data_IF_063119811338
#
_entry.id   IF_063119811338
#
_cell.length_a   1.000
_cell.length_b   1.000
_cell.length_c   1.000
_cell.angle_alpha   90.00
_cell.angle_beta   90.00
_cell.angle_gamma   90.00
#
_symmetry.space_group_name_H-M   'P 1'
#
loop_
_entity.id
_entity.type
_entity.pdbx_description
1 polymer ?
#
# COMPACT_ATOMS: atom_id res chain seq x y z
N UNK A 1 -23.24 -36.33 49.90
CA UNK A 1 -23.06 -36.39 48.73
C UNK A 1 -22.81 -35.36 47.98
N UNK A 2 -21.85 -34.78 47.30
CA UNK A 2 -21.17 -34.06 46.15
C UNK A 2 -21.99 -34.66 45.04
N UNK A 3 -22.44 -34.05 44.08
CA UNK A 3 -22.54 -34.32 42.92
C UNK A 3 -21.54 -33.58 42.05
N UNK A 4 -20.69 -34.82 41.53
CA UNK A 4 -19.29 -34.20 40.48
C UNK A 4 -20.07 -34.26 39.34
N UNK A 5 -20.30 -32.71 38.88
CA UNK A 5 -20.60 -32.36 37.38
C UNK A 5 -19.19 -32.67 36.41
N UNK A 6 -19.74 -34.25 35.44
CA UNK A 6 -18.61 -34.31 34.55
C UNK A 6 -18.92 -33.18 33.34
N UNK A 7 -17.60 -32.63 33.36
CA UNK A 7 -17.05 -31.31 32.05
C UNK A 7 -16.88 -32.61 30.80
N UNK A 8 -17.80 -33.41 30.15
CA UNK A 8 -17.61 -33.54 28.77
C UNK A 8 -16.87 -32.81 28.26
N UNK A 9 -15.42 -32.33 27.96
CA UNK A 9 -14.71 -31.89 26.82
C UNK A 9 -15.43 -32.16 25.34
N UNK A 10 -15.91 -31.58 24.65
CA UNK A 10 -16.55 -31.37 23.06
C UNK A 10 -14.86 -32.11 22.75
N UNK A 11 -14.40 -33.22 22.64
CA UNK A 11 -13.65 -33.64 21.38
C UNK A 11 -14.21 -33.30 20.10
N UNK A 12 -13.61 -32.41 19.25
CA UNK A 12 -14.02 -32.58 17.84
C UNK A 12 -13.97 -33.20 17.12
N UNK A 13 -14.56 -34.59 17.33
CA UNK A 13 -14.18 -35.83 15.82
C UNK A 13 -14.44 -35.23 14.61
N UNK A 14 -13.02 -35.03 13.93
CA UNK A 14 -12.51 -34.91 12.50
C UNK A 14 -13.72 -35.57 11.80
N UNK A 15 -14.63 -34.50 11.58
CA UNK A 15 -15.88 -35.35 10.24
C UNK A 15 -14.70 -36.08 9.08
N UNK A 16 -15.61 -37.27 9.24
CA UNK A 16 -14.87 -38.35 7.77
C UNK A 16 -15.36 -37.51 6.67
N UNK A 17 -14.42 -37.36 5.15
CA UNK A 17 -14.92 -37.02 4.02
C UNK A 17 -14.21 -37.61 2.85
N UNK A 18 -14.86 -37.69 1.68
CA UNK A 18 -14.20 -38.34 0.78
C UNK A 18 -13.98 -37.45 -0.11
N UNK A 19 -14.35 -36.46 -0.70
CA UNK A 19 -14.64 -35.12 -1.18
C UNK A 19 -13.61 -33.80 -0.83
N UNK A 20 -13.35 -32.88 -1.59
CA UNK A 20 -13.33 -31.61 -0.63
C UNK A 20 -15.26 -31.21 -1.11
N UNK A 21 -15.83 -31.66 -2.03
CA UNK A 21 -17.32 -31.25 -2.33
C UNK A 21 -18.39 -31.60 -1.23
N UNK A 22 -17.91 -32.56 -0.12
CA UNK A 22 -18.84 -32.92 1.14
C UNK A 22 -18.42 -32.30 2.20
N UNK A 23 -17.29 -31.19 1.79
CA UNK A 23 -17.42 -30.31 3.07
C UNK A 23 -17.84 -28.99 2.97
N UNK A 24 -18.38 -28.57 1.52
CA UNK A 24 -19.05 -26.96 0.93
C UNK A 24 -19.90 -27.07 2.23
N UNK A 25 -20.31 -27.67 2.71
CA UNK A 25 -21.80 -27.52 3.49
C UNK A 25 -21.61 -27.47 5.00
N UNK A 26 -20.37 -28.40 5.05
CA UNK A 26 -20.06 -28.16 6.70
C UNK A 26 -19.95 -26.84 7.74
N UNK A 27 -20.61 -26.77 8.54
CA UNK A 27 -20.79 -25.59 8.87
C UNK A 27 -19.50 -25.19 9.62
N UNK A 28 -19.31 -23.63 9.05
CA UNK A 28 -18.19 -22.95 9.28
C UNK A 28 -17.85 -22.40 10.70
N UNK A 29 -16.47 -21.58 11.02
CA UNK A 29 -16.13 -20.79 11.89
C UNK A 29 -16.06 -19.21 11.82
N UNK A 30 -16.61 -18.34 12.80
CA UNK A 30 -16.40 -17.32 13.13
C UNK A 30 -15.12 -17.30 14.38
N UNK A 31 -13.76 -16.87 14.02
CA UNK A 31 -13.12 -16.57 15.32
C UNK A 31 -12.60 -15.24 15.04
N UNK A 32 -12.45 -14.55 16.02
CA UNK A 32 -12.36 -12.98 16.00
C UNK A 32 -10.71 -13.14 16.37
N UNK A 33 -9.84 -11.63 16.38
CA UNK A 33 -8.81 -11.94 16.76
C UNK A 33 -8.22 -12.36 17.68
N UNK A 34 -8.90 -11.97 19.24
CA UNK A 34 -8.50 -12.72 20.25
C UNK A 34 -8.79 -14.62 20.30
N UNK A 35 -9.41 -14.95 19.32
CA UNK A 35 -9.40 -16.78 19.02
C UNK A 35 -8.65 -16.91 18.02
N UNK A 36 -7.56 -16.20 17.38
CA UNK A 36 -6.88 -16.68 16.27
C UNK A 36 -6.04 -17.65 16.72
N UNK A 37 -5.93 -18.84 15.67
CA UNK A 37 -5.42 -20.01 16.13
C UNK A 37 -4.23 -19.76 16.36
N UNK A 38 -3.42 -19.29 16.30
CA UNK A 38 -1.77 -19.10 16.17
C UNK A 38 -1.64 -17.70 17.58
N UNK A 39 -1.66 -18.60 19.22
CA UNK A 39 -1.09 -17.33 20.02
C UNK A 39 0.47 -16.60 19.79
N UNK A 40 0.96 -17.12 19.20
CA UNK A 40 2.37 -16.13 19.13
C UNK A 40 2.22 -15.23 18.10
N UNK A 41 1.39 -15.32 17.42
CA UNK A 41 1.12 -14.26 16.15
C UNK A 41 0.57 -12.82 16.92
N UNK A 42 -0.50 -13.12 18.09
CA UNK A 42 -1.45 -12.31 18.82
C UNK A 42 -0.28 -11.56 20.21
N UNK A 43 0.59 -11.85 20.54
CA UNK A 43 1.52 -11.27 21.30
C UNK A 43 2.29 -10.24 20.29
N UNK A 44 2.39 -10.47 18.73
CA UNK A 44 3.44 -9.77 17.81
C UNK A 44 2.10 -8.46 17.73
N UNK A 45 0.85 -8.28 17.20
CA UNK A 45 0.19 -7.58 16.52
C UNK A 45 0.21 -5.93 16.55
N UNK A 46 0.58 -5.63 18.07
CA UNK A 46 1.11 -4.05 17.95
C UNK A 46 2.65 -3.51 18.11
N UNK A 47 3.37 -4.80 18.12
CA UNK A 47 4.87 -4.61 18.24
C UNK A 47 5.70 -3.70 17.24
N UNK A 48 5.44 -3.16 16.08
CA UNK A 48 5.79 -2.11 15.55
C UNK A 48 5.11 -0.84 15.33
N UNK A 49 4.28 -0.46 16.58
CA UNK A 49 3.76 0.76 17.13
C UNK A 49 5.02 0.97 17.96
N UNK A 50 5.29 2.31 18.47
CA UNK A 50 6.64 2.48 20.04
C UNK A 50 5.68 3.09 20.60
N UNK A 51 4.61 3.99 20.51
CA UNK A 51 4.21 5.01 21.46
C UNK A 51 3.05 4.07 21.98
N UNK A 52 3.00 4.14 23.13
CA UNK A 52 2.04 3.49 24.24
C UNK A 52 0.56 3.91 24.07
N UNK A 53 0.23 5.53 23.63
CA UNK A 53 -1.03 5.65 23.39
C UNK A 53 -1.29 5.51 22.06
N UNK A 54 -0.32 5.20 20.71
CA UNK A 54 -1.05 4.80 19.54
C UNK A 54 -1.35 3.29 19.55
N UNK A 55 -0.31 2.23 20.44
CA UNK A 55 -1.15 1.13 20.48
C UNK A 55 -2.46 1.14 20.95
N UNK A 56 -2.99 1.40 21.97
CA UNK A 56 -4.08 2.19 22.83
C UNK A 56 -5.38 2.40 21.96
N UNK A 57 -5.19 3.14 20.87
CA UNK A 57 -5.80 3.89 19.91
C UNK A 57 -5.74 2.90 18.51
N UNK A 58 -5.13 2.26 18.13
CA UNK A 58 -4.95 1.05 17.52
C UNK A 58 -5.87 0.14 17.63
N UNK A 59 -5.92 -0.76 18.95
CA UNK A 59 -6.37 -1.52 19.32
C UNK A 59 -7.77 -1.34 19.30
N UNK A 60 -8.01 -0.32 20.21
CA UNK A 60 -9.55 0.14 19.97
C UNK A 60 -10.59 0.48 18.59
N UNK A 61 -9.43 1.21 17.76
CA UNK A 61 -10.16 0.91 16.55
C UNK A 61 -10.13 -0.16 15.87
N UNK A 62 -9.36 -1.31 15.51
CA UNK A 62 -9.34 -2.33 15.23
C UNK A 62 -9.94 -3.44 15.80
N UNK A 63 -10.64 -3.44 17.46
CA UNK A 63 -12.42 -3.71 17.60
C UNK A 63 -13.30 -3.29 17.10
N UNK A 64 -13.15 -1.98 17.10
CA UNK A 64 -14.26 -1.51 16.22
C UNK A 64 -14.43 -1.96 14.82
N UNK A 65 -13.66 -1.86 14.08
CA UNK A 65 -14.01 -2.36 12.73
C UNK A 65 -13.90 -3.80 12.80
N UNK A 66 -13.42 -4.89 13.72
CA UNK A 66 -14.07 -6.34 13.82
C UNK A 66 -15.21 -6.31 14.34
N UNK A 67 -16.27 -4.86 15.09
CA UNK A 67 -17.13 -5.32 15.80
C UNK A 67 -18.38 -5.21 14.83
N UNK A 68 -17.64 -4.01 13.76
CA UNK A 68 -18.23 -4.07 12.52
C UNK A 68 -18.47 -4.88 11.34
N UNK A 69 -17.41 -5.61 11.14
CA UNK A 69 -17.07 -6.93 10.17
C UNK A 69 -17.82 -7.87 10.65
N UNK A 70 -18.25 -7.85 12.01
CA UNK A 70 -19.04 -9.63 12.61
C UNK A 70 -20.53 -9.20 12.78
N UNK A 71 -20.76 -7.77 12.51
CA UNK A 71 -22.37 -7.29 11.75
C UNK A 71 -22.81 -8.22 10.97
N UNK A 72 -21.80 -7.88 10.08
CA UNK A 72 -22.03 -8.13 8.49
C UNK A 72 -22.14 -9.86 8.13
N UNK A 73 -21.98 -10.62 9.28
CA UNK A 73 -22.55 -11.92 9.34
C UNK A 73 -23.91 -12.07 10.25
N UNK A 74 -24.92 -11.23 10.38
CA UNK A 74 -26.37 -11.32 10.54
C UNK A 74 -27.25 -12.21 9.45
N UNK A 75 -27.37 -13.05 10.01
CA UNK A 75 -28.30 -13.93 8.69
C UNK A 75 -27.83 -14.75 7.77
N UNK A 76 -26.29 -14.77 8.27
CA UNK A 76 -25.70 -15.38 7.06
C UNK A 76 -24.77 -16.61 7.72
N UNK A 77 -24.87 -18.02 7.24
CA UNK A 77 -24.58 -18.84 7.52
C UNK A 77 -23.53 -19.35 6.70
N UNK A 78 -21.80 -19.16 7.65
CA UNK A 78 -20.95 -19.84 6.64
C UNK A 78 -20.74 -21.42 6.66
N UNK A 79 -20.22 -22.05 5.81
CA UNK A 79 -20.20 -22.87 5.40
C UNK A 79 -18.25 -23.44 4.85
N UNK A 80 -18.17 -24.26 4.67
CA UNK A 80 -16.88 -24.95 4.07
C UNK A 80 -15.69 -24.32 4.46
N UNK A 81 -15.65 -23.50 5.53
CA UNK A 81 -14.03 -23.01 5.86
C UNK A 81 -14.35 -22.24 7.70
N UNK A 82 -13.24 -21.67 7.39
CA UNK A 82 -13.10 -20.85 8.88
C UNK A 82 -12.98 -19.26 8.40
N UNK A 83 -13.28 -18.47 9.03
CA UNK A 83 -13.12 -16.94 8.90
C UNK A 83 -12.23 -16.39 9.98
N UNK A 84 -11.33 -16.03 9.61
CA UNK A 84 -10.25 -15.86 10.94
C UNK A 84 -9.76 -14.52 10.60
N UNK A 85 -10.49 -13.82 12.21
CA UNK A 85 -10.14 -11.93 11.64
C UNK A 85 -8.28 -12.41 12.57
N UNK A 86 -7.77 -11.43 11.97
CA UNK A 86 -6.25 -10.71 12.74
C UNK A 86 -6.06 -9.17 12.50
N UNK A 87 -5.15 -8.77 13.44
CA UNK A 87 -4.66 -7.64 13.32
C UNK A 87 -3.04 -7.60 12.71
N UNK A 88 -2.86 -6.77 12.39
CA UNK A 88 -1.54 -6.27 12.04
C UNK A 88 -1.21 -4.59 12.23
N UNK A 89 0.08 -4.50 12.65
CA UNK A 89 0.70 -3.24 12.82
C UNK A 89 2.12 -3.12 11.49
N UNK A 90 1.67 -2.21 10.84
CA UNK A 90 3.22 -2.08 9.69
C UNK A 90 3.99 -0.51 10.18
N UNK A 91 3.80 0.04 11.27
CA UNK A 91 4.51 0.73 12.27
C UNK A 91 4.20 2.18 11.60
N UNK A 92 4.79 3.13 11.32
CA UNK A 92 4.81 4.52 10.89
C UNK A 92 4.66 4.85 9.30
N UNK A 93 4.13 5.73 8.72
CA UNK A 93 4.52 6.10 7.39
C UNK A 93 4.52 7.51 7.50
N UNK A 94 4.54 8.52 6.63
CA UNK A 94 4.67 9.92 6.47
C UNK A 94 3.80 10.22 5.22
N UNK A 95 2.81 10.97 5.80
CA UNK A 95 2.27 11.78 4.38
C UNK A 95 2.38 13.31 4.35
N UNK A 96 3.27 13.80 3.56
CA UNK A 96 4.01 14.71 3.44
C UNK A 96 4.26 14.72 4.80
N UNK A 97 4.29 16.00 5.66
CA UNK A 97 5.10 16.13 7.35
C UNK A 97 4.78 15.63 8.24
N UNK A 98 3.38 15.08 7.97
CA UNK A 98 2.51 14.34 9.10
C UNK A 98 2.53 13.00 9.24
N UNK A 99 2.91 12.42 10.25
CA UNK A 99 3.42 10.90 10.85
C UNK A 99 1.87 10.44 11.01
N UNK A 100 1.60 9.12 10.62
CA UNK A 100 0.87 8.03 10.52
C UNK A 100 0.89 7.16 11.35
N UNK A 101 0.43 6.57 12.26
CA UNK A 101 0.62 5.01 12.61
C UNK A 101 -0.30 4.58 11.53
N UNK A 102 0.41 3.46 10.69
CA UNK A 102 -0.41 2.32 9.45
C UNK A 102 -0.86 0.87 11.02
N UNK A 103 -1.92 0.66 10.48
CA UNK A 103 -2.17 -0.65 10.92
C UNK A 103 -3.50 -1.43 10.86
N UNK A 104 -3.76 -2.47 10.31
CA UNK A 104 -4.65 -3.34 9.51
C UNK A 104 -5.63 -4.54 9.97
N UNK A 105 -7.25 -4.61 10.47
CA UNK A 105 -7.98 -5.85 10.16
C UNK A 105 -7.75 -6.34 9.33
N UNK A 106 -7.68 -7.78 9.08
CA UNK A 106 -7.71 -9.00 8.28
C UNK A 106 -9.19 -10.16 8.75
N UNK A 107 -9.86 -10.16 7.84
CA UNK A 107 -10.54 -11.43 7.85
C UNK A 107 -9.86 -12.29 6.73
N UNK A 108 -9.79 -13.63 7.11
CA UNK A 108 -9.39 -14.61 6.08
C UNK A 108 -10.27 -16.03 5.74
N UNK A 109 -10.69 -16.62 4.98
CA UNK A 109 -11.65 -17.28 4.82
C UNK A 109 -10.58 -18.75 4.44
N UNK A 110 -10.15 -19.49 5.15
CA UNK A 110 -9.62 -20.58 5.03
C UNK A 110 -10.59 -22.28 4.88
N UNK A 111 -10.31 -22.88 3.48
CA UNK A 111 -11.40 -23.54 3.14
C UNK A 111 -11.44 -24.78 3.71
N UNK A 112 -12.42 -25.59 4.44
CA UNK A 112 -11.95 -26.95 4.24
C UNK A 112 -11.89 -27.77 3.27
N UNK A 113 -10.65 -28.78 3.71
CA UNK A 113 -10.53 -29.54 2.61
C UNK A 113 -10.42 -30.88 3.15
N UNK A 114 -10.44 -32.46 2.57
CA UNK A 114 -10.26 -33.47 2.66
C UNK A 114 -9.19 -33.85 2.09
N UNK A 115 -8.14 -34.62 3.27
CA UNK A 115 -7.08 -34.51 3.06
C UNK A 115 -7.12 -36.40 3.72
N UNK A 116 -6.78 -38.01 3.51
CA UNK A 116 -6.72 -39.11 3.53
C UNK A 116 -8.17 -39.44 4.33
N UNK A 117 -9.10 -38.62 3.93
CA UNK A 117 -10.68 -38.95 4.52
C UNK A 117 -10.94 -38.41 5.64
N UNK A 118 -10.38 -37.29 5.88
CA UNK A 118 -10.42 -36.28 7.36
C UNK A 118 -10.66 -35.11 6.87
N UNK A 119 -11.60 -33.89 7.37
CA UNK A 119 -11.41 -32.51 7.25
C UNK A 119 -10.12 -32.07 7.66
N UNK A 120 -9.56 -31.57 6.64
CA UNK A 120 -8.40 -30.20 6.98
C UNK A 120 -9.15 -28.89 7.05
N UNK A 121 -8.36 -27.92 7.71
CA UNK A 121 -8.08 -26.36 7.08
C UNK A 121 -7.12 -25.66 6.52
N UNK A 122 -7.36 -25.25 5.19
CA UNK A 122 -6.24 -25.12 4.76
C UNK A 122 -5.32 -23.65 5.15
N UNK A 123 -4.28 -23.86 5.45
CA UNK A 123 -3.48 -23.39 6.11
C UNK A 123 -3.43 -21.84 5.23
N UNK A 124 -3.83 -21.87 3.79
CA UNK A 124 -3.65 -20.62 2.66
C UNK A 124 -4.62 -20.61 2.82
N UNK A 125 -5.42 -18.68 2.60
CA UNK A 125 -6.72 -18.27 2.55
C UNK A 125 -6.67 -17.99 0.69
N UNK A 126 -7.64 -17.96 0.18
CA UNK A 126 -7.62 -17.27 -1.16
C UNK A 126 -8.41 -16.09 -0.84
N UNK A 127 -9.55 -16.07 -0.38
CA UNK A 127 -10.44 -15.15 0.16
C UNK A 127 -10.18 -14.17 1.44
N UNK A 128 -9.84 -12.55 0.96
CA UNK A 128 -9.52 -11.95 2.18
C UNK A 128 -9.92 -10.73 2.65
N UNK A 129 -11.24 -10.26 3.29
CA UNK A 129 -10.90 -9.21 3.47
C UNK A 129 -10.04 -8.07 4.59
N UNK A 130 -9.38 -6.92 3.77
CA UNK A 130 -8.23 -6.37 4.70
C UNK A 130 -8.54 -5.07 5.29
N UNK A 131 -8.76 -4.11 6.01
CA UNK A 131 -9.13 -2.91 6.23
C UNK A 131 -7.97 -1.78 6.67
N UNK A 132 -7.17 -1.23 5.98
CA UNK A 132 -6.28 -0.64 6.43
C UNK A 132 -6.66 0.79 6.77
N UNK A 133 -6.01 0.80 7.89
CA UNK A 133 -5.97 2.67 8.49
C UNK A 133 -4.92 3.21 8.35
N UNK A 134 -4.87 4.20 7.69
CA UNK A 134 -3.93 5.40 7.69
C UNK A 134 -2.92 4.75 6.58
N UNK A 135 -3.91 3.75 5.79
CA UNK A 135 -2.75 3.72 4.22
C UNK A 135 -3.75 3.44 2.60
N UNK A 136 -2.75 3.89 2.33
CA UNK A 136 -3.69 3.55 1.00
C UNK A 136 -2.60 1.97 0.35
N UNK A 137 -3.03 0.65 0.09
CA UNK A 137 -2.24 0.05 0.11
C UNK A 137 -1.93 -0.30 -1.52
N UNK A 138 -0.16 0.16 -1.67
CA UNK A 138 -0.13 0.40 -3.11
C UNK A 138 0.77 -0.64 -3.22
N UNK A 139 1.37 -1.72 -2.71
CA UNK A 139 1.78 -2.80 -3.05
C UNK A 139 0.62 -4.17 -4.08
N UNK A 140 -0.81 -3.78 -3.46
CA UNK A 140 -1.72 -4.56 -3.95
C UNK A 140 -2.14 -3.86 -5.11
N UNK A 141 -2.05 -2.51 -4.96
CA UNK A 141 -2.56 -1.48 -6.42
C UNK A 141 -1.52 -0.96 -7.42
N UNK A 142 -0.21 -2.15 -6.87
CA UNK A 142 1.38 -1.05 -7.38
C UNK A 142 0.99 -1.34 -9.18
N UNK A 143 0.15 -2.21 -9.60
CA UNK A 143 -0.02 -1.96 -11.37
C UNK A 143 -0.94 -0.83 -11.65
N UNK A 144 -1.32 -0.13 -10.95
CA UNK A 144 -2.36 1.02 -11.43
C UNK A 144 -1.73 2.22 -10.96
N UNK A 145 -1.45 2.17 -9.17
CA UNK A 145 -1.01 2.92 -8.29
C UNK A 145 0.44 2.68 -8.01
N UNK A 146 1.73 3.32 -8.39
CA UNK A 146 2.63 2.91 -7.97
C UNK A 146 3.57 4.33 -7.40
N UNK A 147 4.81 4.43 -6.69
CA UNK A 147 6.08 5.15 -6.55
C UNK A 147 6.55 5.32 -7.80
N UNK A 148 6.88 5.86 -8.41
CA UNK A 148 7.65 5.91 -9.89
C UNK A 148 8.77 6.30 -9.25
N UNK A 149 9.40 6.58 -8.73
CA UNK A 149 10.99 6.76 -8.14
C UNK A 149 11.30 5.91 -7.44
N UNK A 150 10.77 4.79 -6.44
CA UNK A 150 10.95 4.04 -5.56
C UNK A 150 11.59 4.77 -3.92
N UNK A 151 12.04 3.89 -3.01
CA UNK A 151 12.36 4.86 -1.92
C UNK A 151 13.92 4.01 -2.19
N UNK A 152 14.54 3.46 -2.97
CA UNK A 152 15.75 2.87 -3.67
C UNK A 152 15.94 3.27 -5.05
N UNK A 153 17.33 3.58 -5.32
CA UNK A 153 17.31 3.41 -6.32
C UNK A 153 18.52 2.28 -7.40
N UNK A 154 17.64 0.60 -7.54
CA UNK A 154 17.68 -0.50 -8.03
C UNK A 154 18.57 -0.82 -6.84
N UNK A 155 20.17 -1.47 -6.65
CA UNK A 155 20.59 -1.84 -5.38
C UNK A 155 20.55 -0.78 -4.64
N UNK A 156 21.09 0.16 -4.40
CA UNK A 156 21.54 1.63 -3.67
C UNK A 156 20.69 1.45 -3.11
N UNK A 157 20.79 2.57 -1.59
CA UNK A 157 19.70 3.22 -1.07
C UNK A 157 21.06 4.18 -0.95
N UNK A 158 21.13 5.54 -1.35
CA UNK A 158 21.94 6.66 -1.37
C UNK A 158 21.97 7.52 -0.27
N UNK A 159 20.86 7.19 0.68
CA UNK A 159 20.48 8.11 1.74
C UNK A 159 20.15 9.56 1.71
N UNK A 160 20.37 10.23 0.79
CA UNK A 160 20.02 11.60 0.10
C UNK A 160 18.75 11.77 -0.42
N UNK A 161 17.84 10.90 -0.62
CA UNK A 161 16.11 10.74 -0.60
C UNK A 161 15.59 11.22 0.51
N UNK A 162 16.50 10.75 1.72
CA UNK A 162 15.28 10.74 3.25
C UNK A 162 15.84 13.04 3.24
N UNK A 163 14.41 13.27 4.07
CA UNK A 163 14.89 14.68 4.59
C UNK A 163 16.18 14.80 5.79
N UNK A 164 16.09 13.85 6.26
CA UNK A 164 17.15 13.68 7.29
C UNK A 164 18.72 13.20 7.05
N UNK A 165 19.23 13.24 5.26
CA UNK A 165 20.13 12.62 5.03
C UNK A 165 21.62 12.80 5.52
N UNK A 166 21.79 13.73 6.55
CA UNK A 166 23.14 14.15 7.15
C UNK A 166 23.39 13.04 8.43
N UNK A 167 21.86 12.46 8.84
CA UNK A 167 21.64 11.81 10.28
C UNK A 167 20.99 10.63 9.85
N UNK A 168 20.60 10.25 8.13
CA UNK A 168 20.05 9.02 8.42
C UNK A 168 20.80 8.01 8.16
N UNK A 169 20.30 6.51 9.06
CA UNK A 169 21.07 5.41 9.21
C UNK A 169 19.82 4.56 8.28
N UNK A 170 20.57 3.55 7.16
CA UNK A 170 19.98 2.65 5.93
C UNK A 170 18.71 2.21 6.80
N UNK A 171 18.74 1.43 8.14
CA UNK A 171 17.70 0.90 8.43
C UNK A 171 16.61 1.28 8.42
N UNK A 172 16.54 2.43 8.46
CA UNK A 172 15.14 3.21 8.54
C UNK A 172 13.88 3.49 7.66
N UNK A 173 13.18 2.52 6.76
CA UNK A 173 12.65 2.27 5.38
C UNK A 173 11.29 3.25 5.34
N UNK A 174 11.19 3.98 6.64
CA UNK A 174 9.65 5.05 7.08
C UNK A 174 10.00 5.95 7.05
N UNK A 175 11.55 6.69 7.19
CA UNK A 175 11.97 7.84 7.32
C UNK A 175 11.62 8.56 6.12
N UNK A 176 11.33 10.49 6.66
CA UNK A 176 10.37 11.31 5.71
C UNK A 176 11.83 11.40 4.22
N UNK A 177 10.99 11.47 3.35
CA UNK A 177 10.96 11.76 1.98
C UNK A 177 11.37 12.98 1.43
N UNK A 178 12.12 13.02 0.33
CA UNK A 178 12.06 14.78 -0.33
C UNK A 178 10.52 14.34 -1.25
N UNK A 179 10.00 15.71 -1.82
CA UNK A 179 8.70 15.65 -2.47
C UNK A 179 8.88 14.71 -3.77
N UNK A 180 10.19 14.23 -4.62
CA UNK A 180 9.85 13.40 -5.37
C UNK A 180 9.84 12.32 -5.37
N UNK A 181 10.40 11.49 -4.21
CA UNK A 181 10.52 10.67 -3.76
C UNK A 181 8.23 9.69 -3.29
N UNK A 182 8.38 10.89 -2.47
CA UNK A 182 6.08 10.71 -2.51
C UNK A 182 5.53 10.87 -3.65
N UNK A 183 5.70 11.19 -4.62
CA UNK A 183 4.75 10.59 -5.70
C UNK A 183 4.61 9.18 -6.47
N UNK A 184 3.14 9.42 -6.58
CA UNK A 184 2.27 8.17 -7.54
C UNK A 184 2.60 8.90 -8.59
N UNK A 185 2.28 7.38 -9.84
CA UNK A 185 1.64 7.81 -10.90
C UNK A 185 0.68 6.52 -10.71
N UNK A 186 -0.53 7.11 -11.61
CA UNK A 186 -1.38 6.40 -11.92
C UNK A 186 -2.07 6.96 -13.23
N UNK A 187 -2.39 5.92 -14.02
CA UNK A 187 -3.09 6.07 -15.53
C UNK A 187 -4.49 5.67 -14.87
N UNK A 188 -5.28 5.25 -14.22
CA UNK A 188 -6.27 4.58 -14.05
C UNK A 188 -7.16 6.10 -13.63
N UNK A 189 -8.31 6.79 -14.43
CA UNK A 189 -8.64 7.26 -13.82
C UNK A 189 -9.74 7.24 -12.66
N UNK A 190 -10.65 5.66 -12.81
CA UNK A 190 -11.57 5.81 -12.22
C UNK A 190 -10.98 5.10 -10.86
N UNK A 191 -9.65 4.65 -10.41
CA UNK A 191 -8.85 4.75 -9.57
C UNK A 191 -9.14 5.88 -8.86
N UNK A 192 -8.34 6.72 -9.01
CA UNK A 192 -8.15 7.90 -8.87
C UNK A 192 -9.30 8.52 -8.36
N UNK A 193 -10.49 8.84 -9.12
CA UNK A 193 -12.11 9.17 -8.88
C UNK A 193 -12.35 8.24 -7.23
N UNK A 194 -12.50 6.90 -7.35
CA UNK A 194 -12.90 5.93 -6.06
C UNK A 194 -11.75 6.52 -5.08
N UNK A 195 -10.86 6.89 -4.99
CA UNK A 195 -9.78 7.35 -3.45
C UNK A 195 -10.56 8.29 -3.52
N UNK A 196 -10.67 9.70 -4.70
CA UNK A 196 -11.09 11.12 -4.26
C UNK A 196 -12.37 11.24 -4.06
N UNK A 197 -13.53 10.30 -4.64
CA UNK A 197 -14.97 10.65 -4.12
C UNK A 197 -15.35 9.66 -2.47
N UNK A 198 -14.36 8.98 -2.69
CA UNK A 198 -14.91 7.66 -1.56
C UNK A 198 -16.11 7.59 -1.60
N UNK A 199 -16.47 7.19 -2.92
CA UNK A 199 -17.49 6.39 -3.56
C UNK A 199 -17.32 5.19 -4.08
N UNK A 200 -18.85 4.31 -3.97
CA UNK A 200 -18.24 3.21 -5.10
C UNK A 200 -17.14 2.22 -4.77
N UNK A 201 -16.70 1.56 -5.43
CA UNK A 201 -15.54 0.46 -5.56
C UNK A 201 -14.60 0.82 -6.53
N UNK A 202 -13.57 0.63 -6.40
CA UNK A 202 -12.44 0.30 -7.81
C UNK A 202 -11.94 -1.28 -8.04
N UNK A 203 -12.38 -1.92 -8.91
CA UNK A 203 -11.87 -3.35 -9.02
C UNK A 203 -10.62 -3.58 -9.98
N UNK A 204 -9.73 -4.18 -10.14
CA UNK A 204 -8.70 -4.53 -10.60
C UNK A 204 -8.70 -4.98 -12.06
N UNK A 205 -9.89 -5.98 -11.66
CA UNK A 205 -10.44 -6.82 -12.99
C UNK A 205 -11.70 -6.32 -13.20
N UNK A 206 -12.04 -5.72 -14.85
CA UNK A 206 -13.06 -6.00 -15.11
C UNK A 206 -14.43 -7.43 -15.14
N UNK A 207 -15.56 -7.13 -14.85
CA UNK A 207 -16.22 -7.83 -14.83
C UNK A 207 -16.75 -9.25 -15.91
N UNK A 208 -16.41 -8.65 -16.97
CA UNK A 208 -16.35 -9.55 -18.21
C UNK A 208 -14.97 -9.82 -18.47
N UNK A 209 -14.07 -10.08 -17.79
CA UNK A 209 -12.66 -10.43 -17.70
C UNK A 209 -12.57 -11.90 -16.94
N UNK A 210 -13.94 -11.35 -15.26
CA UNK A 210 -13.47 -12.61 -14.73
C UNK A 210 -14.64 -14.13 -14.98
N UNK A 211 -13.57 -14.80 -15.28
CA UNK A 211 -13.72 -16.51 -15.48
C UNK A 211 -14.73 -17.15 -14.38
N UNK A 212 -15.51 -17.68 -14.61
CA UNK A 212 -16.03 -18.21 -13.38
C UNK A 212 -15.23 -19.49 -13.10
N UNK A 213 -16.03 -20.39 -11.73
CA UNK A 213 -15.23 -21.38 -11.21
C UNK A 213 -13.49 -21.20 -11.21
N UNK A 214 -12.79 -20.20 -10.81
CA UNK A 214 -11.51 -19.97 -11.38
C UNK A 214 -10.60 -19.57 -9.69
N UNK A 215 -9.82 -20.36 -9.43
CA UNK A 215 -8.76 -20.22 -8.23
C UNK A 215 -7.71 -19.55 -8.94
N UNK A 216 -7.27 -19.38 -9.97
CA UNK A 216 -6.03 -19.36 -10.37
C UNK A 216 -5.85 -17.52 -10.49
N UNK A 217 -7.01 -16.93 -10.58
CA UNK A 217 -7.46 -15.09 -10.75
C UNK A 217 -7.76 -14.55 -9.65
N UNK A 218 -6.92 -13.94 -8.70
CA UNK A 218 -7.42 -13.01 -7.53
C UNK A 218 -8.01 -12.11 -8.18
N UNK A 219 -9.15 -11.53 -7.91
CA UNK A 219 -10.05 -10.26 -7.78
C UNK A 219 -9.96 -9.33 -6.67
N UNK A 220 -9.76 -7.88 -6.79
CA UNK A 220 -9.74 -7.18 -5.76
C UNK A 220 -10.59 -6.32 -6.00
N UNK A 221 -11.60 -5.71 -4.99
CA UNK A 221 -12.36 -4.80 -4.87
C UNK A 221 -12.02 -3.54 -3.90
N UNK A 222 -11.89 -2.66 -4.05
CA UNK A 222 -11.17 -1.05 -3.01
C UNK A 222 -12.32 -0.49 -2.95
N UNK A 223 -12.75 -0.08 -1.67
CA UNK A 223 -13.22 1.10 -1.06
C UNK A 223 -12.43 2.01 -0.16
N UNK A 224 -12.71 3.15 -0.57
CA UNK A 224 -12.13 4.42 0.01
C UNK A 224 -12.64 5.16 0.76
N UNK A 225 -12.57 5.16 2.43
CA UNK A 225 -13.06 5.53 3.71
C UNK A 225 -12.56 7.00 4.05
N UNK A 226 -12.71 8.16 3.53
CA UNK A 226 -12.13 9.65 3.71
C UNK A 226 -13.02 10.43 4.37
N UNK A 227 -12.09 11.60 4.79
CA UNK A 227 -12.75 12.80 5.46
C UNK A 227 -13.89 13.30 4.20
N UNK A 228 -14.55 14.21 4.17
CA UNK A 228 -15.63 14.96 3.31
C UNK A 228 -15.31 15.45 2.34
N UNK A 229 -15.77 15.74 1.39
CA UNK A 229 -14.77 16.85 0.74
C UNK A 229 -13.58 17.19 0.45
N UNK A 230 -12.45 16.79 0.97
CA UNK A 230 -11.17 16.99 1.00
C UNK A 230 -10.71 15.61 -0.26
N UNK A 231 -9.97 16.12 -1.53
CA UNK A 231 -9.40 14.91 -2.07
C UNK A 231 -8.67 14.45 -1.20
N UNK A 232 -8.10 13.25 -1.45
CA UNK A 232 -6.95 12.36 -1.07
C UNK A 232 -5.29 12.64 -1.49
N UNK A 233 -5.88 12.59 -3.25
CA UNK A 233 -4.52 13.15 -4.23
C UNK A 233 -5.12 14.10 -4.82
N UNK A 234 -4.06 14.90 -4.93
CA UNK A 234 -4.50 15.87 -5.85
C UNK A 234 -2.62 15.84 -7.35
N UNK A 235 -3.32 16.29 -8.21
CA UNK A 235 -2.06 16.04 -9.19
C UNK A 235 -1.15 16.84 -8.71
N UNK A 236 0.50 16.45 -9.70
CA UNK A 236 1.56 17.21 -9.17
C UNK A 236 2.06 18.10 -10.73
N UNK A 237 1.85 19.15 -10.15
CA UNK A 237 2.10 20.50 -11.09
C UNK A 237 4.07 20.22 -11.63
N UNK A 238 3.45 20.99 -13.27
CA UNK A 238 4.55 21.12 -13.97
C UNK A 238 5.97 21.52 -13.22
N UNK A 239 5.26 22.65 -12.30
CA UNK A 239 6.37 23.62 -11.58
C UNK A 239 7.00 23.25 -10.11
N UNK A 240 6.17 22.22 -9.63
CA UNK A 240 6.32 21.67 -8.05
C UNK A 240 7.24 20.16 -8.91
N UNK A 241 7.09 19.81 -9.79
CA UNK A 241 7.93 18.32 -10.40
C UNK A 241 9.36 19.13 -11.00
N UNK A 242 9.12 20.28 -11.24
CA UNK A 242 10.98 20.64 -12.13
C UNK A 242 11.29 21.26 -9.98
N UNK A 243 10.50 21.87 -9.68
CA UNK A 243 11.42 21.98 -8.31
C UNK A 243 12.03 20.90 -7.39
N UNK A 244 10.82 20.13 -7.30
CA UNK A 244 11.59 18.49 -6.49
C UNK A 244 12.75 18.61 -7.40
N UNK A 245 12.94 18.28 -8.65
CA UNK A 245 13.82 17.97 -9.30
C UNK A 245 15.25 18.65 -9.12
N UNK A 246 14.89 20.08 -9.07
CA UNK A 246 16.46 20.77 -8.51
C UNK A 246 16.78 20.76 -7.32
N UNK A 247 15.94 20.18 -6.37
CA UNK A 247 15.81 19.94 -5.00
C UNK A 247 17.05 18.89 -5.19
N UNK A 248 16.58 17.32 -5.96
CA UNK A 248 17.54 16.27 -6.24
C UNK A 248 18.43 16.16 -6.83
N UNK A 249 18.70 17.08 -7.60
CA UNK A 249 20.12 17.74 -8.31
C UNK A 249 20.98 18.19 -7.87
N UNK A 250 20.26 19.17 -6.76
CA UNK A 250 21.46 20.00 -5.46
C UNK A 250 22.11 18.42 -4.51
N UNK A 251 20.79 17.43 -4.18
CA UNK A 251 21.57 16.85 -3.45
C UNK A 251 22.40 15.76 -3.72
N UNK A 252 22.54 15.44 -5.15
CA UNK A 252 23.87 14.78 -6.28
C UNK A 252 24.61 15.29 -5.73
N UNK A 253 24.65 16.81 -5.90
CA UNK A 253 26.37 17.48 -5.90
C UNK A 253 26.89 17.48 -4.71
N UNK A 254 25.62 17.11 -3.67
CA UNK A 254 26.80 16.88 -2.29
C UNK A 254 27.15 15.69 -1.92
N UNK A 255 26.41 15.07 -2.87
CA UNK A 255 26.44 13.14 -2.44
C UNK A 255 27.49 12.58 -3.30
N UNK A 256 27.71 13.44 -4.60
CA UNK A 256 28.97 12.20 -5.51
C UNK A 256 30.02 12.61 -4.84
N UNK A 257 30.87 13.70 -4.45
CA UNK A 257 31.92 14.11 -3.96
C UNK A 257 32.27 13.12 -2.68
N UNK A 258 31.85 12.89 -1.61
CA UNK A 258 31.50 11.82 -0.80
C UNK A 258 31.37 10.34 -1.07
N UNK A 259 30.68 10.12 -2.00
CA UNK A 259 30.59 8.43 -2.48
C UNK A 259 32.05 8.66 -3.11
N UNK A 260 32.31 9.45 -4.33
CA UNK A 260 33.41 8.99 -4.56
C UNK A 260 34.98 8.90 -3.54
N UNK A 261 35.29 10.13 -2.77
CA UNK A 261 35.84 9.79 -1.44
C UNK A 261 36.55 8.28 -1.35
N UNK A 262 34.54 8.02 -1.02
CA UNK A 262 35.03 6.17 -0.03
C UNK A 262 35.54 5.74 -1.17
N UNK A 263 34.84 5.32 -2.24
CA UNK A 263 34.75 4.16 -3.07
C UNK A 263 36.04 4.47 -3.57
N UNK A 264 37.16 6.03 -3.59
CA UNK A 264 38.04 5.68 -4.10
C UNK A 264 39.07 5.20 -2.38
N UNK A 265 38.47 5.37 -1.52
CA UNK A 265 39.56 4.60 -0.32
C UNK A 265 38.80 3.44 -0.29
N UNK A 266 37.90 2.47 -1.07
CA UNK A 266 37.94 1.07 -1.27
C UNK A 266 38.68 0.85 -2.13
N UNK A 267 39.41 1.57 -2.65
CA UNK A 267 40.32 0.98 -4.12
C UNK A 267 38.91 0.38 -5.15
N UNK A 268 38.22 1.14 -5.08
CA UNK A 268 36.94 0.98 -6.90
C UNK A 268 37.37 1.27 -7.75
N UNK A 269 38.09 0.40 -8.37
CA UNK A 269 38.21 0.60 -10.60
C UNK A 269 37.01 1.18 -11.16
N UNK A 270 35.70 0.97 -10.54
CA UNK A 270 34.50 1.26 -11.36
C UNK A 270 34.26 2.95 -11.53
N UNK A 271 34.78 3.77 -10.51
CA UNK A 271 34.74 5.00 -10.20
C UNK A 271 34.71 5.64 -11.65
N UNK A 272 35.80 5.68 -12.42
CA UNK A 272 35.81 6.50 -13.83
C UNK A 272 34.43 5.87 -14.36
N UNK A 273 34.50 4.89 -14.71
CA UNK A 273 33.41 4.86 -15.44
C UNK A 273 31.99 5.08 -15.18
N UNK A 274 31.59 5.01 -13.90
CA UNK A 274 30.27 4.93 -13.43
C UNK A 274 30.10 6.64 -13.16
N UNK A 275 31.22 7.23 -12.39
CA UNK A 275 31.05 8.51 -12.03
C UNK A 275 31.65 9.90 -12.77
N UNK A 276 32.74 9.44 -13.73
CA UNK A 276 34.16 10.15 -13.66
C UNK A 276 33.22 11.62 -14.27
N UNK A 277 32.21 11.97 -15.03
CA UNK A 277 31.78 13.27 -15.25
C UNK A 277 30.41 14.12 -14.37
N UNK A 278 30.54 13.31 -13.65
CA UNK A 278 29.02 13.44 -12.47
C UNK A 278 28.87 15.35 -12.16
N UNK A 279 30.06 15.78 -12.38
CA UNK A 279 29.75 17.59 -12.05
C UNK A 279 29.13 18.02 -13.54
N UNK A 280 29.56 17.20 -14.71
CA UNK A 280 28.82 17.73 -15.44
C UNK A 280 27.51 17.40 -16.32
N UNK A 281 27.54 16.01 -15.23
CA UNK A 281 26.08 15.77 -15.81
C UNK A 281 24.72 16.52 -14.70
N UNK A 282 25.49 16.89 -13.29
CA UNK A 282 24.53 17.09 -12.77
C UNK A 282 24.35 18.79 -12.83
N UNK A 283 25.07 19.16 -13.51
CA UNK A 283 25.00 20.85 -14.17
C UNK A 283 24.28 20.98 -15.21
N UNK A 284 24.34 19.98 -15.86
CA UNK A 284 23.80 19.81 -17.01
C UNK A 284 22.26 19.58 -16.94
N UNK A 285 21.77 18.79 -16.10
CA UNK A 285 20.75 18.34 -15.55
C UNK A 285 19.68 19.33 -14.59
N UNK A 286 20.22 20.51 -14.35
CA UNK A 286 19.89 21.29 -13.42
C UNK A 286 19.64 22.71 -14.40
N UNK A 287 20.39 22.82 -15.21
CA UNK A 287 20.20 23.42 -16.31
C UNK A 287 19.07 23.34 -17.38
N UNK A 288 19.24 22.33 -17.38
CA UNK A 288 17.82 22.19 -18.37
C UNK A 288 16.50 22.02 -17.61
N UNK A 289 16.47 21.66 -16.37
CA UNK A 289 15.08 22.22 -15.63
C UNK A 289 14.77 23.91 -15.50
N UNK A 290 16.10 24.41 -14.88
CA UNK A 290 16.13 25.80 -15.08
C UNK A 290 15.64 26.76 -16.31
N UNK A 291 16.11 25.91 -17.23
CA UNK A 291 15.88 26.41 -18.43
C UNK A 291 13.82 26.06 -18.48
N UNK A 292 13.65 25.48 -18.32
CA UNK A 292 11.89 24.75 -18.54
C UNK A 292 11.10 25.89 -17.73
N UNK A 293 11.76 26.01 -16.13
CA UNK A 293 11.17 26.77 -15.45
C UNK A 293 11.23 28.42 -16.02
N UNK A 294 12.01 28.76 -16.40
CA UNK A 294 12.04 30.27 -17.07
C UNK A 294 11.80 30.82 -18.34
N UNK A 295 11.52 29.22 -19.22
CA UNK A 295 10.70 29.20 -20.74
C UNK A 295 9.35 29.34 -20.65
N UNK A 296 8.61 28.64 -19.79
CA UNK A 296 7.13 29.00 -19.54
C UNK A 296 6.55 29.52 -18.62
N UNK A 297 5.36 29.85 -19.22
CA UNK A 297 4.06 30.62 -18.42
C UNK A 297 3.65 30.20 -17.28
N UNK A 298 2.99 30.39 -16.54
CA UNK A 298 2.53 30.13 -15.38
C UNK A 298 1.36 28.73 -15.64
N UNK A 299 0.52 29.11 -16.57
CA UNK A 299 -0.45 28.67 -16.99
C UNK A 299 0.35 27.21 -17.63
N UNK A 300 0.97 27.21 -18.11
CA UNK A 300 1.68 26.08 -18.90
C UNK A 300 2.29 25.08 -17.34
N UNK A 301 3.03 26.05 -16.19
CA UNK A 301 3.78 25.30 -15.06
C UNK A 301 2.80 24.98 -13.89
N UNK A 302 0.90 25.78 -14.46
CA UNK A 302 0.44 24.90 -13.42
C UNK A 302 -0.32 23.50 -14.04
N UNK A 303 0.03 23.35 -15.25
CA UNK A 303 -0.26 21.70 -15.89
C UNK A 303 0.07 20.52 -15.04
N UNK A 304 -0.99 19.37 -15.07
CA UNK A 304 -0.14 17.98 -14.46
C UNK A 304 1.57 17.73 -15.17
N UNK A 305 2.15 17.27 -13.82
CA UNK A 305 3.26 16.90 -14.85
C UNK A 305 2.75 15.46 -14.85
N UNK A 306 3.53 15.02 -16.00
CA UNK A 306 3.38 13.73 -16.79
C UNK A 306 4.53 13.20 -17.13
N UNK A 307 4.60 12.24 -17.06
CA UNK A 307 6.38 11.61 -17.20
C UNK A 307 6.53 10.50 -18.01
N UNK A 308 7.40 9.86 -18.45
CA UNK A 308 7.86 8.79 -18.89
C UNK A 308 9.24 8.07 -18.76
N UNK A 309 9.31 7.63 -17.48
CA UNK A 309 10.23 6.92 -16.75
C UNK A 309 11.28 6.16 -17.88
N UNK A 310 10.40 5.41 -18.66
CA UNK A 310 10.87 4.50 -19.74
C UNK A 310 11.54 5.12 -21.11
N UNK A 311 10.95 6.11 -21.74
CA UNK A 311 11.36 6.93 -22.23
C UNK A 311 12.13 7.62 -22.15
N UNK A 312 12.16 8.04 -21.05
CA UNK A 312 13.70 8.95 -20.20
C UNK A 312 14.67 7.84 -20.12
N UNK A 313 15.00 7.00 -19.96
CA UNK A 313 15.45 6.09 -19.64
C UNK A 313 16.60 5.75 -21.08
N UNK A 314 15.76 5.32 -22.12
CA UNK A 314 15.98 4.91 -23.27
C UNK A 314 16.45 6.15 -23.83
N UNK A 315 16.02 7.44 -23.67
CA UNK A 315 17.02 8.72 -24.07
C UNK A 315 18.35 9.09 -23.37
N UNK A 316 18.28 8.22 -22.45
CA UNK A 316 19.74 8.43 -21.40
C UNK A 316 20.53 7.48 -22.37
N UNK A 317 19.63 6.23 -22.43
CA UNK A 317 21.15 5.47 -23.28
C UNK A 317 21.37 5.53 -24.19
N UNK A 318 20.45 6.24 -25.16
CA UNK A 318 20.78 6.84 -26.45
C UNK A 318 21.92 7.94 -26.74
N UNK A 319 21.47 8.84 -26.08
CA UNK A 319 22.88 9.75 -25.53
C UNK A 319 24.28 9.46 -25.19
N UNK A 320 24.53 7.75 -24.91
CA UNK A 320 25.47 8.19 -24.48
C UNK A 320 26.00 8.40 -23.07
N UNK A 321 24.88 8.85 -22.17
CA UNK A 321 25.09 9.09 -20.71
C UNK A 321 25.22 8.07 -19.83
N UNK A 322 26.07 8.35 -18.54
CA UNK A 322 26.09 7.14 -17.66
C UNK A 322 24.93 7.10 -16.32
N UNK A 323 24.56 6.04 -16.47
CA UNK A 323 23.29 5.54 -16.02
C UNK A 323 23.52 6.48 -14.69
N UNK A 324 24.85 5.88 -14.06
CA UNK A 324 24.34 6.25 -12.08
C UNK A 324 24.68 8.01 -11.94
N UNK A 325 24.99 8.32 -12.89
CA UNK A 325 25.05 9.90 -12.74
C UNK A 325 23.99 10.78 -13.76
N UNK A 326 22.96 9.94 -14.47
CA UNK A 326 21.49 10.38 -15.16
C UNK A 326 20.42 9.62 -14.61
N UNK A 327 20.46 9.07 -13.36
CA UNK A 327 19.14 8.82 -12.68
C UNK A 327 17.97 9.76 -12.21
N UNK A 328 16.65 9.70 -13.10
CA UNK A 328 15.86 10.46 -12.82
C UNK A 328 16.00 11.76 -13.48
N UNK A 329 16.82 11.69 -14.86
CA UNK A 329 17.20 13.11 -15.58
C UNK A 329 15.72 13.48 -16.18
N UNK A 330 15.70 14.51 -16.60
CA UNK A 330 14.50 14.80 -17.16
C UNK A 330 14.73 15.39 -18.43
N UNK A 331 13.79 14.63 -19.33
CA UNK A 331 13.81 15.04 -20.70
C UNK A 331 13.00 16.14 -21.26
N UNK A 332 11.57 16.09 -20.73
CA UNK A 332 10.38 16.70 -21.11
C UNK A 332 9.05 15.97 -20.39
N UNK A 333 8.01 16.85 -20.40
CA UNK A 333 6.73 16.45 -19.82
C UNK A 333 6.31 14.84 -21.54
N UNK A 334 5.37 14.54 -20.86
CA UNK A 334 4.72 13.70 -21.93
C UNK A 334 3.25 13.46 -22.25
N UNK A 335 2.69 14.20 -22.26
CA UNK A 335 1.60 14.74 -21.85
C UNK A 335 0.65 13.92 -23.52
N UNK A 336 -0.22 12.69 -23.31
CA UNK A 336 -0.92 11.75 -24.24
C UNK A 336 -0.05 11.33 -24.80
N UNK A 337 1.38 10.69 -24.18
CA UNK A 337 2.56 10.13 -25.18
C UNK A 337 2.07 8.53 -24.33
N UNK A 338 2.43 6.97 -25.27
CA UNK A 338 2.14 5.87 -24.79
C UNK A 338 2.92 5.70 -23.26
N UNK A 339 2.37 4.57 -22.67
CA UNK A 339 3.04 4.52 -21.28
C UNK A 339 3.53 5.84 -20.23
N UNK A 340 3.05 6.88 -20.85
CA UNK A 340 2.64 8.04 -19.66
C UNK A 340 2.17 8.45 -18.72
N UNK A 341 2.88 8.67 -17.82
CA UNK A 341 2.22 8.44 -16.45
C UNK A 341 2.20 9.84 -15.80
N UNK A 342 0.84 9.90 -15.42
CA UNK A 342 0.12 11.36 -14.56
C UNK A 342 0.62 11.59 -13.16
N UNK A 343 1.26 12.41 -12.21
CA UNK A 343 2.18 12.31 -11.02
C UNK A 343 0.91 12.89 -10.43
N UNK A 344 0.65 12.36 -8.97
CA UNK A 344 -0.28 13.01 -7.76
C UNK A 344 1.07 12.65 -6.88
N UNK A 345 0.03 13.39 -5.97
CA UNK A 345 0.54 13.60 -4.67
C UNK A 345 -0.60 13.19 -3.53
N UNK A 346 -0.02 13.22 -2.17
CA UNK A 346 -1.06 13.40 -1.07
C UNK A 346 -1.74 14.38 -1.36
N UNK A 347 -3.06 15.28 -0.84
CA UNK A 347 -3.37 16.36 -0.68
C UNK A 347 -2.49 17.01 0.30
N UNK A 348 -2.01 17.83 0.91
CA UNK A 348 -1.34 18.69 2.17
C UNK A 348 -2.45 18.76 2.94
N UNK A 349 -3.60 19.64 2.29
CA UNK A 349 -4.82 19.93 3.01
C UNK A 349 -5.20 18.53 4.00
N UNK A 350 -5.04 17.63 3.37
CA UNK A 350 -6.30 16.28 4.03
C UNK A 350 -5.80 16.06 5.28
N UNK A 351 -4.21 16.11 5.47
CA UNK A 351 -4.11 16.06 7.04
C UNK A 351 -3.74 16.79 8.30
N UNK A 352 -3.67 18.01 7.83
CA UNK A 352 -3.78 19.27 8.76
C UNK A 352 -4.39 19.12 9.83
N UNK A 353 -5.31 18.65 9.87
CA UNK A 353 -6.61 18.92 11.23
C UNK A 353 -6.12 17.67 11.99
N UNK A 354 -4.59 17.01 12.08
CA UNK A 354 -4.28 16.14 13.03
C UNK A 354 -3.87 16.40 14.71
N UNK A 355 -4.90 17.17 15.90
CA UNK A 355 -4.15 17.29 16.58
C UNK A 355 -4.06 16.05 17.33
N UNK A 356 -5.00 14.91 17.33
CA UNK A 356 -5.27 13.91 17.64
C UNK A 356 -4.72 12.67 17.97
N UNK A 357 -3.13 12.76 17.42
CA UNK A 357 -1.70 11.65 17.88
C UNK A 357 -2.14 10.82 16.29
N UNK A 358 -0.73 10.18 16.42
CA UNK A 358 -0.30 9.43 14.85
C UNK A 358 -1.76 8.14 14.67
N UNK A 359 -1.89 7.45 15.17
CA UNK A 359 -2.92 6.26 15.02
C UNK A 359 -4.27 6.58 14.88
N UNK A 360 -5.28 8.07 15.03
CA UNK A 360 -6.12 8.39 14.92
C UNK A 360 -6.28 8.48 13.68
N UNK A 361 -7.52 7.83 13.41
CA UNK A 361 -8.05 7.14 11.85
C UNK A 361 -8.37 8.63 11.07
N UNK A 362 -7.81 8.98 9.86
CA UNK A 362 -7.72 9.65 9.08
C UNK A 362 -8.12 9.69 7.42
N UNK A 363 -7.79 8.10 7.12
CA UNK A 363 -8.46 7.38 6.21
C UNK A 363 -8.36 6.10 6.13
N UNK A 364 -9.14 4.79 5.74
CA UNK A 364 -9.38 3.49 5.74
C UNK A 364 -9.69 3.06 4.16
N UNK A 365 -8.94 2.42 4.13
CA UNK A 365 -8.69 1.38 2.31
C UNK A 365 -9.67 0.35 3.17
N UNK A 366 -10.42 -0.70 2.28
CA UNK A 366 -11.23 -1.45 2.25
C UNK A 366 -10.65 -2.16 1.40
N UNK A 367 -10.10 -3.28 1.14
CA UNK A 367 -9.86 -3.83 0.15
C UNK A 367 -10.51 -5.98 0.32
N UNK A 368 -11.43 -6.60 -0.53
CA UNK A 368 -11.72 -7.67 -0.58
C UNK A 368 -11.05 -8.07 -1.89
N UNK A 369 -10.58 -9.18 -1.49
CA UNK A 369 -9.60 -10.13 -2.36
C UNK A 369 -10.32 -11.34 -2.19
N UNK A 370 -10.83 -11.91 -3.71
CA UNK A 370 -11.45 -13.12 -3.43
C UNK A 370 -11.13 -13.83 -4.78
N UNK A 371 -11.48 -15.24 -5.10
CA UNK A 371 -11.51 -15.96 -5.99
C UNK A 371 -13.28 -16.41 -6.87
N UNK A 372 -13.05 -16.63 -8.01
CA UNK A 372 -14.22 -16.67 -8.85
C UNK A 372 -15.27 -17.89 -8.27
N UNK A 373 -14.84 -18.77 -6.94
CA UNK A 373 -15.38 -19.85 -6.52
C UNK A 373 -16.82 -19.64 -6.27
N UNK A 374 -17.52 -20.68 -5.94
CA UNK A 374 -18.88 -20.17 -5.56
C UNK A 374 -18.97 -20.20 -3.57
N UNK A 375 -18.33 -20.65 -2.79
CA UNK A 375 -18.20 -19.93 -1.51
C UNK A 375 -17.45 -18.35 -1.22
N UNK A 376 -16.38 -17.87 -2.28
CA UNK A 376 -15.52 -16.52 -2.79
C UNK A 376 -16.70 -15.80 -2.88
N UNK A 377 -17.38 -16.16 -3.76
CA UNK A 377 -18.63 -15.39 -4.32
C UNK A 377 -19.65 -15.30 -3.31
N UNK A 378 -20.15 -16.41 -2.81
CA UNK A 378 -20.89 -15.84 -1.56
C UNK A 378 -21.09 -14.85 -0.60
N UNK A 379 -19.49 -15.18 0.19
CA UNK A 379 -19.04 -14.11 0.94
C UNK A 379 -18.90 -13.06 0.32
N UNK A 380 -18.24 -12.76 -0.80
CA UNK A 380 -18.52 -11.24 -1.51
C UNK A 380 -19.59 -10.70 -1.52
N UNK A 381 -20.20 -11.01 -2.16
CA UNK A 381 -22.25 -10.71 -2.10
C UNK A 381 -22.64 -10.18 -1.01
N UNK A 382 -22.71 -10.99 0.34
CA UNK A 382 -22.72 -11.17 1.40
C UNK A 382 -22.24 -9.73 1.79
N UNK A 383 -20.90 -9.11 1.65
CA UNK A 383 -20.21 -7.96 2.27
C UNK A 383 -20.51 -7.11 1.26
N UNK A 384 -20.43 -7.11 0.42
CA UNK A 384 -21.13 -5.87 -0.99
C UNK A 384 -22.73 -5.32 -0.13
N UNK A 385 -23.43 -6.43 -0.36
CA UNK A 385 -24.90 -5.79 0.41
C UNK A 385 -24.73 -5.58 2.01
N UNK A 386 -24.42 -6.06 2.59
CA UNK A 386 -24.56 -6.11 4.08
C UNK A 386 -23.53 -5.05 5.56
N UNK A 387 -21.97 -4.75 4.78
CA UNK A 387 -21.28 -4.21 5.32
C UNK A 387 -21.71 -3.17 5.35
N UNK A 388 -21.57 -2.66 6.84
CA UNK A 388 -22.02 -1.29 7.24
C UNK A 388 -20.89 0.06 7.17
N UNK A 389 -20.71 0.53 5.81
CA UNK A 389 -19.84 1.76 5.71
C UNK A 389 -19.77 2.87 6.16
N UNK A 390 -20.64 2.99 6.75
CA UNK A 390 -21.01 4.66 7.50
C UNK A 390 -20.42 4.18 8.42
N UNK A 391 -20.90 2.88 9.42
CA UNK A 391 -20.11 2.96 10.59
C UNK A 391 -18.81 3.33 10.97
N UNK A 392 -18.50 2.29 9.13
CA UNK A 392 -16.79 2.67 9.16
C UNK A 392 -16.25 3.99 9.09
N UNK A 393 -17.41 4.70 8.40
CA UNK A 393 -16.92 6.20 7.88
C UNK A 393 -16.80 7.01 9.45
N UNK A 394 -17.49 6.67 10.65
CA UNK A 394 -17.54 7.11 11.18
C UNK A 394 -16.48 7.65 12.48
N UNK A 395 -15.37 6.37 11.74
CA UNK A 395 -14.36 6.20 12.78
C UNK A 395 -13.52 7.01 12.75
N UNK A 396 -13.41 7.78 11.18
CA UNK A 396 -12.57 8.85 10.61
C UNK A 396 -12.81 9.99 11.38
N UNK A 397 -11.89 10.62 11.47
CA UNK A 397 -11.94 11.52 12.43
C UNK A 397 -11.37 12.94 11.40
#
# INVERSE_FOLDING_TARGET
MIPIAFLLAQQSFAQDCKTNADLDNTPGKYLTASQYPWPAVRAEYFKNLTSASDKAVAKQTLNQIENIEAKNHSGFNLTGGNLENYYSTKGYGYYGKVKLAQYNFESSLHEYFCMNGKLKRNDEAETILRIYVNAIPTNTLSRFLNYPFGSSMGDYDFGFQFQDWKNHKSVNVNDPLISLFNYFSCNNEHLINAINSGEGYFQDVAEKDIKPNNRNNYIYRYWFIKKKEIPVLVPVSRKEYLQSLLEYYEREKLYFPKLITELTSNHDKGIEHSYGNWEGDVADKMAVVKKELETHDEKWLSGQAVINRIEDNSQTYKAGLKERTNYNRFWKFHDGENKSQPLFKINPEYFITNKAGAAVPQLMTVAFRYVSMPLSLKLMNNFSEKFDFAALRNLIK
#
